data_IF_696889305238
#
_entry.id   IF_696889305238
#
_cell.length_a   1.000
_cell.length_b   1.000
_cell.length_c   1.000
_cell.angle_alpha   90.00
_cell.angle_beta   90.00
_cell.angle_gamma   90.00
#
_symmetry.space_group_name_H-M   'P 1'
#
loop_
_entity.id
_entity.type
_entity.pdbx_description
1 polymer ?
#
# COMPACT_ATOMS: atom_id res chain seq x y z
N UNK A 1 0.67 1.82 -24.24
CA UNK A 1 -0.47 0.89 -23.89
C UNK A 1 0.26 1.20 -22.35
N UNK A 2 -0.54 1.35 -21.49
CA UNK A 2 -0.57 1.32 -20.18
C UNK A 2 -0.19 -0.01 -19.38
N UNK A 3 1.15 -0.40 -19.56
CA UNK A 3 2.15 -1.22 -18.67
C UNK A 3 1.90 -1.41 -17.28
N UNK A 4 0.50 -2.49 -16.95
CA UNK A 4 0.59 -2.45 -15.28
C UNK A 4 1.57 -3.37 -14.62
N UNK A 5 2.15 -2.42 -13.77
CA UNK A 5 3.28 -3.64 -12.57
C UNK A 5 3.17 -3.91 -11.10
N UNK A 6 3.25 -4.75 -10.97
CA UNK A 6 3.05 -5.42 -9.82
C UNK A 6 4.17 -4.33 -8.78
N UNK A 7 3.17 -3.93 -7.44
CA UNK A 7 3.78 -3.08 -6.63
C UNK A 7 4.78 -3.65 -5.80
N UNK A 8 4.81 -4.90 -6.02
CA UNK A 8 5.68 -5.57 -4.91
C UNK A 8 6.82 -5.72 -5.42
N UNK A 9 6.80 -6.66 -6.74
CA UNK A 9 8.19 -7.50 -7.61
C UNK A 9 8.55 -6.64 -8.98
N UNK A 10 7.94 -5.50 -9.65
CA UNK A 10 7.88 -4.67 -10.25
C UNK A 10 7.75 -5.55 -11.99
N UNK A 11 7.11 -6.86 -11.67
CA UNK A 11 6.59 -7.32 -13.32
C UNK A 11 5.66 -7.09 -13.55
N UNK A 12 5.66 -7.10 -15.19
CA UNK A 12 4.12 -6.48 -15.84
C UNK A 12 3.40 -7.46 -15.58
N UNK A 13 2.08 -7.01 -15.44
CA UNK A 13 1.12 -7.59 -15.50
C UNK A 13 0.02 -7.17 -16.04
N UNK A 14 -1.05 -8.21 -16.87
CA UNK A 14 -2.30 -7.91 -17.72
C UNK A 14 -3.21 -7.05 -16.58
N UNK A 15 -3.92 -6.11 -17.01
CA UNK A 15 -5.29 -5.75 -16.39
C UNK A 15 -5.95 -6.75 -16.06
N UNK A 16 -6.36 -8.11 -17.04
CA UNK A 16 -7.36 -9.08 -17.00
C UNK A 16 -6.99 -10.15 -15.99
N UNK A 17 -5.61 -10.26 -15.73
CA UNK A 17 -5.23 -11.40 -15.00
C UNK A 17 -4.52 -10.90 -13.78
N UNK A 18 -4.67 -9.77 -13.48
CA UNK A 18 -3.58 -8.97 -12.31
C UNK A 18 -5.01 -8.69 -10.91
N UNK A 19 -4.40 -9.48 -9.56
CA UNK A 19 -5.14 -9.26 -8.86
C UNK A 19 -5.07 -7.34 -8.51
N UNK A 20 -5.94 -7.28 -8.15
CA UNK A 20 -6.72 -5.36 -7.86
C UNK A 20 -6.93 -5.58 -6.68
N UNK A 21 -5.82 -4.60 -5.67
CA UNK A 21 -6.07 -4.71 -4.20
C UNK A 21 -5.53 -2.68 -3.70
N UNK A 22 -6.67 -1.93 -3.39
CA UNK A 22 -6.18 -0.29 -2.66
C UNK A 22 -5.76 0.09 -4.02
N UNK A 23 -6.65 0.10 -5.23
CA UNK A 23 -5.86 0.80 -6.46
C UNK A 23 -4.72 0.16 -7.09
N UNK A 24 -4.01 -0.49 -6.42
CA UNK A 24 -2.53 -1.31 -7.18
C UNK A 24 -3.09 -2.63 -7.72
N UNK A 25 -2.17 -3.20 -9.12
CA UNK A 25 -1.87 -4.45 -9.38
C UNK A 25 -1.01 -5.30 -9.28
N UNK A 26 -1.45 -6.44 -8.80
CA UNK A 26 -0.23 -7.28 -8.49
C UNK A 26 -0.43 -8.63 -9.24
N UNK A 27 0.93 -9.37 -9.55
CA UNK A 27 0.92 -10.03 -10.24
C UNK A 27 -0.07 -11.51 -9.89
N UNK A 28 -0.44 -11.85 -8.49
CA UNK A 28 -0.46 -13.06 -7.49
C UNK A 28 -1.32 -12.02 -6.39
N UNK A 29 -2.34 -13.07 -5.58
CA UNK A 29 -2.65 -12.81 -4.34
C UNK A 29 -1.73 -12.86 -3.43
N UNK A 30 -0.75 -13.45 -3.16
CA UNK A 30 0.26 -13.16 -2.40
C UNK A 30 0.63 -11.80 -1.98
N UNK A 31 1.18 -11.47 -3.32
CA UNK A 31 1.84 -10.19 -2.98
C UNK A 31 0.40 -9.14 -3.10
N UNK A 32 -0.71 -9.46 -3.56
CA UNK A 32 -1.69 -8.60 -2.88
C UNK A 32 -2.14 -8.54 -1.75
N UNK A 33 -1.71 -9.53 -0.96
CA UNK A 33 -2.20 -9.47 0.82
C UNK A 33 -0.86 -8.64 0.85
N UNK A 34 0.36 -9.53 0.60
CA UNK A 34 1.77 -8.64 1.26
C UNK A 34 1.26 -7.26 1.58
N UNK A 35 1.14 -6.60 0.36
CA UNK A 35 0.73 -5.47 0.74
C UNK A 35 -0.07 -4.80 1.55
N UNK A 36 -1.51 -5.68 1.78
CA UNK A 36 -3.00 -5.40 2.60
C UNK A 36 -2.08 -5.55 3.89
N UNK A 37 -1.00 -6.29 4.23
CA UNK A 37 -0.23 -6.46 5.73
C UNK A 37 0.89 -5.27 6.02
N UNK A 38 1.29 -4.69 4.99
CA UNK A 38 2.43 -3.62 4.89
C UNK A 38 1.17 -2.22 5.69
N UNK A 39 0.30 -1.99 4.67
CA UNK A 39 -0.88 -0.87 4.70
C UNK A 39 -1.23 -0.99 6.23
N UNK A 40 -1.20 -2.39 6.75
CA UNK A 40 -2.25 -2.07 8.07
C UNK A 40 -1.68 -1.80 8.73
N UNK A 41 0.20 -2.34 8.71
CA UNK A 41 1.37 -2.34 9.84
C UNK A 41 1.53 -0.52 9.52
N UNK A 42 1.51 -0.13 8.33
CA UNK A 42 2.16 1.27 8.32
C UNK A 42 0.71 2.19 9.25
N UNK A 43 -0.21 1.69 8.60
CA UNK A 43 -1.49 2.68 9.04
C UNK A 43 -1.77 3.04 10.78
N UNK A 44 -0.73 1.46 11.35
CA UNK A 44 -0.98 0.87 13.29
C UNK A 44 0.33 2.15 13.25
N UNK A 45 1.51 1.97 12.85
CA UNK A 45 2.64 2.72 13.20
C UNK A 45 2.51 4.23 13.22
N UNK A 46 1.60 4.72 12.10
CA UNK A 46 1.25 6.55 11.59
C UNK A 46 0.44 6.18 12.89
N UNK A 47 -0.58 5.56 13.33
CA UNK A 47 -1.56 6.46 14.25
C UNK A 47 -0.82 6.37 15.90
N UNK A 48 -0.02 5.50 16.24
CA UNK A 48 1.20 5.50 17.31
C UNK A 48 1.90 6.57 17.20
N UNK A 49 2.22 6.84 15.85
CA UNK A 49 3.77 8.31 15.50
C UNK A 49 2.79 9.07 15.96
N UNK A 50 1.35 9.65 15.63
CA UNK A 50 0.50 10.60 15.66
C UNK A 50 -0.50 10.72 17.31
N UNK A 51 -0.40 9.24 17.81
CA UNK A 51 -0.99 9.61 19.47
C UNK A 51 0.58 10.06 20.58
N UNK A 52 1.85 9.15 19.86
CA UNK A 52 3.34 9.79 20.41
C UNK A 52 3.32 11.30 20.53
N UNK A 53 3.03 11.83 19.14
CA UNK A 53 3.40 12.64 18.75
C UNK A 53 2.60 13.67 18.81
N UNK A 54 1.87 13.98 19.68
CA UNK A 54 0.12 14.97 19.15
C UNK A 54 1.09 16.26 18.49
N UNK A 55 -0.01 16.79 17.64
CA UNK A 55 0.75 18.19 17.01
C UNK A 55 0.68 19.17 17.92
N UNK A 56 1.34 19.37 18.96
CA UNK A 56 1.93 20.22 20.10
C UNK A 56 2.45 21.63 18.86
N UNK A 57 1.63 22.49 18.26
CA UNK A 57 2.13 23.46 17.69
C UNK A 57 1.30 24.09 16.81
N UNK A 58 0.25 24.31 16.93
CA UNK A 58 -0.05 25.42 16.04
C UNK A 58 -0.05 26.79 16.79
N UNK A 59 1.12 27.55 15.91
CA UNK A 59 1.13 28.44 16.60
C UNK A 59 0.10 29.84 15.86
N UNK A 60 -0.86 30.01 17.26
CA UNK A 60 -1.61 31.06 17.35
C UNK A 60 -1.57 32.08 18.23
#
# INVERSE_FOLDING_TARGET
MFEKHCQICGIEVKKESASKRFGKYFCNDEHANQFVTKKAEEEKQQEEYRRSHPRRGGCC
#
